data_IF_613981599413
#
_entry.id   IF_613981599413
#
_cell.length_a   1.000
_cell.length_b   1.000
_cell.length_c   1.000
_cell.angle_alpha   90.00
_cell.angle_beta   90.00
_cell.angle_gamma   90.00
#
_symmetry.space_group_name_H-M   'P 1'
#
loop_
_entity.id
_entity.type
_entity.pdbx_description
1 polymer ?
#
# COMPACT_ATOMS: atom_id res chain seq x y z
N UNK A 1 -1.74 -0.49 -11.72
CA UNK A 1 -2.69 0.34 -12.73
C UNK A 1 -3.88 -0.01 -12.21
N UNK A 2 -4.77 1.33 -11.73
CA UNK A 2 -5.80 1.07 -11.19
C UNK A 2 -6.72 -0.29 -11.81
N UNK A 3 -7.28 -0.97 -10.84
CA UNK A 3 -8.47 -1.69 -11.13
C UNK A 3 -9.65 -1.59 -11.80
N UNK A 4 -9.47 -1.16 -13.30
CA UNK A 4 -10.67 -0.55 -13.37
C UNK A 4 -11.50 -1.64 -14.18
N UNK A 5 -11.01 -2.91 -14.42
CA UNK A 5 -11.52 -3.76 -14.49
C UNK A 5 -12.62 -4.42 -13.31
N UNK A 6 -12.29 -4.10 -12.30
CA UNK A 6 -12.67 -5.03 -10.99
C UNK A 6 -13.82 -4.06 -10.80
N UNK A 7 -15.02 -5.23 -10.60
CA UNK A 7 -16.76 -5.20 -10.26
C UNK A 7 -16.44 -4.58 -9.12
N UNK A 8 -15.84 -4.62 -8.16
CA UNK A 8 -16.01 -4.28 -6.54
C UNK A 8 -15.44 -2.95 -6.38
N UNK A 9 -14.11 -2.96 -7.47
CA UNK A 9 -13.40 -1.74 -6.67
C UNK A 9 -13.61 -0.60 -7.52
N UNK A 10 -13.79 -0.67 -9.27
CA UNK A 10 -13.92 0.52 -9.67
C UNK A 10 -15.25 0.73 -11.29
N UNK A 11 -15.34 -0.88 -11.38
CA UNK A 11 -15.93 -1.33 -12.81
C UNK A 11 -17.48 -0.78 -12.69
N UNK A 12 -17.91 -0.93 -11.39
CA UNK A 12 -19.62 -1.61 -10.97
C UNK A 12 -20.00 -3.40 -11.47
N UNK A 13 -21.17 -3.37 -11.08
CA UNK A 13 -21.83 -4.07 -11.57
C UNK A 13 -22.92 -3.72 -12.00
N UNK A 14 -23.90 -4.98 -12.81
CA UNK A 14 -25.03 -4.56 -13.61
C UNK A 14 -26.36 -4.11 -13.02
N UNK A 15 -26.59 -2.47 -13.94
CA UNK A 15 -28.01 -2.39 -13.07
C UNK A 15 -27.26 -0.91 -11.98
N UNK A 16 -26.24 -0.82 -11.61
CA UNK A 16 -25.50 0.53 -11.24
C UNK A 16 -25.45 1.45 -12.22
N UNK A 17 -26.27 2.71 -11.29
CA UNK A 17 -25.55 4.08 -11.92
C UNK A 17 -24.21 4.73 -11.62
N UNK A 18 -24.36 5.62 -12.26
CA UNK A 18 -23.37 6.35 -12.52
C UNK A 18 -23.35 7.64 -11.43
N UNK A 19 -22.56 8.67 -10.96
CA UNK A 19 -22.56 9.60 -9.87
C UNK A 19 -23.53 10.74 -9.76
N UNK A 20 -24.06 10.92 -11.42
CA UNK A 20 -24.75 11.78 -11.99
C UNK A 20 -26.29 11.13 -12.49
N UNK A 21 -26.93 9.48 -11.85
CA UNK A 21 -27.47 8.64 -12.03
C UNK A 21 -27.87 8.19 -13.55
N UNK A 22 -27.11 8.46 -14.35
CA UNK A 22 -26.83 7.62 -15.42
C UNK A 22 -27.13 5.73 -15.27
N UNK A 23 -27.58 4.99 -16.11
CA UNK A 23 -26.81 4.18 -16.01
C UNK A 23 -25.35 3.67 -16.26
N UNK A 24 -24.74 3.11 -15.78
CA UNK A 24 -23.32 2.85 -15.64
C UNK A 24 -22.57 1.86 -16.86
N UNK A 25 -22.29 2.34 -18.04
CA UNK A 25 -22.14 1.81 -19.05
C UNK A 25 -21.01 0.73 -18.95
N UNK A 26 -19.87 0.75 -18.34
CA UNK A 26 -18.70 -0.04 -18.20
C UNK A 26 -19.32 -1.34 -17.54
N UNK A 27 -20.49 -1.18 -16.52
CA UNK A 27 -20.70 -2.62 -15.64
C UNK A 27 -21.47 -3.46 -16.71
N UNK A 28 -21.79 -3.04 -17.88
CA UNK A 28 -22.47 -4.11 -18.96
C UNK A 28 -21.86 -4.74 -19.78
N UNK A 29 -19.92 -4.41 -19.44
CA UNK A 29 -19.05 -5.77 -20.32
C UNK A 29 -19.32 -7.12 -19.31
N UNK A 30 -18.49 -7.85 -19.79
CA UNK A 30 -17.63 -8.94 -19.27
C UNK A 30 -16.91 -8.97 -18.91
N UNK A 31 -16.64 -9.81 -17.79
CA UNK A 31 -15.26 -10.16 -16.94
C UNK A 31 -14.51 -9.77 -17.61
N UNK A 32 -13.76 -10.58 -19.18
CA UNK A 32 -12.93 -11.15 -20.03
C UNK A 32 -12.88 -9.58 -21.02
N UNK A 33 -13.96 -8.88 -21.04
CA UNK A 33 -13.98 -7.73 -22.18
C UNK A 33 -12.86 -6.34 -21.66
N UNK A 34 -11.97 -6.98 -21.53
CA UNK A 34 -10.72 -5.93 -21.24
C UNK A 34 -10.73 -4.66 -21.78
N UNK A 35 -10.52 -4.90 -23.21
CA UNK A 35 -10.22 -4.05 -24.33
C UNK A 35 -11.62 -3.05 -24.43
N UNK A 36 -12.62 -3.90 -24.33
CA UNK A 36 -13.95 -2.59 -24.97
C UNK A 36 -14.21 -1.81 -23.11
N UNK A 37 -13.63 -2.67 -21.66
CA UNK A 37 -13.80 -2.02 -20.86
C UNK A 37 -12.57 -0.17 -20.97
N UNK A 38 -11.56 -0.39 -21.02
CA UNK A 38 -10.49 0.47 -21.43
C UNK A 38 -11.15 1.33 -22.39
N UNK A 39 -11.63 0.86 -23.56
CA UNK A 39 -12.32 2.07 -24.42
C UNK A 39 -13.27 2.95 -24.60
N UNK A 40 -14.46 1.98 -23.38
CA UNK A 40 -15.56 2.99 -22.59
C UNK A 40 -15.35 3.86 -21.89
N UNK A 41 -14.18 3.47 -20.88
CA UNK A 41 -13.59 4.31 -19.71
C UNK A 41 -13.36 5.49 -20.32
N UNK A 42 -11.86 5.35 -21.47
CA UNK A 42 -11.47 6.26 -22.25
C UNK A 42 -12.74 7.51 -23.13
N UNK A 43 -13.81 6.53 -23.50
CA UNK A 43 -15.06 7.09 -24.43
C UNK A 43 -15.57 8.83 -23.27
N UNK A 44 -15.78 7.75 -21.71
CA UNK A 44 -16.31 8.63 -21.18
C UNK A 44 -15.71 9.63 -20.52
N UNK A 45 -13.65 9.71 -20.09
CA UNK A 45 -13.50 10.61 -20.17
C UNK A 45 -13.13 11.56 -21.91
N UNK A 46 -12.84 11.43 -22.92
CA UNK A 46 -12.90 11.96 -24.25
C UNK A 46 -14.43 12.65 -24.09
N UNK A 47 -14.83 12.18 -23.87
CA UNK A 47 -16.51 13.07 -23.53
C UNK A 47 -16.61 14.51 -23.19
N UNK A 48 -15.31 14.34 -22.16
CA UNK A 48 -14.94 16.06 -21.54
C UNK A 48 -14.54 17.05 -22.36
N UNK A 49 -14.37 18.02 -22.29
CA UNK A 49 -13.91 18.87 -23.78
C UNK A 49 -12.35 19.24 -22.88
N UNK A 50 -12.67 19.67 -21.76
CA UNK A 50 -11.59 20.24 -20.96
C UNK A 50 -10.56 18.14 -20.77
N UNK A 51 -10.90 17.54 -20.21
CA UNK A 51 -9.66 16.52 -20.87
C UNK A 51 -8.98 16.27 -22.00
N UNK A 52 -10.09 16.59 -23.29
CA UNK A 52 -9.55 16.64 -24.16
C UNK A 52 -8.55 17.21 -24.89
N UNK A 53 -8.55 19.01 -23.98
CA UNK A 53 -7.47 19.71 -24.49
C UNK A 53 -6.21 19.46 -23.30
N UNK A 54 -6.59 18.52 -21.81
CA UNK A 54 -5.17 18.38 -21.42
C UNK A 54 -4.60 17.54 -22.09
N UNK A 55 -5.32 16.15 -22.49
CA UNK A 55 -4.60 15.36 -23.44
C UNK A 55 -3.58 15.60 -24.78
N UNK A 56 -4.42 16.37 -25.46
CA UNK A 56 -3.98 16.93 -26.71
C UNK A 56 -2.42 17.91 -25.97
N UNK A 57 -2.65 18.81 -24.96
CA UNK A 57 -0.95 19.39 -24.31
C UNK A 57 0.08 18.28 -23.83
N UNK A 58 -0.59 17.27 -23.34
CA UNK A 58 0.37 16.49 -22.43
C UNK A 58 0.96 14.92 -23.94
N UNK A 59 0.27 15.00 -25.06
CA UNK A 59 0.33 13.94 -25.88
C UNK A 59 0.70 14.93 -26.88
N UNK A 60 1.46 15.76 -27.36
CA UNK A 60 0.59 16.91 -28.80
C UNK A 60 1.05 15.52 -29.91
N UNK A 61 0.51 16.00 -31.25
CA UNK A 61 0.62 15.49 -32.49
C UNK A 61 -0.13 13.92 -32.07
N UNK A 62 -1.06 13.71 -31.41
CA UNK A 62 -2.12 12.64 -30.99
C UNK A 62 -3.26 13.28 -31.32
N UNK A 63 -3.73 12.27 -32.38
CA UNK A 63 -5.40 12.89 -32.40
C UNK A 63 -5.86 12.43 -31.85
N UNK A 64 -7.12 12.56 -31.31
CA UNK A 64 -8.11 12.11 -30.44
C UNK A 64 -9.04 11.10 -30.35
N UNK A 65 -8.72 10.67 -31.79
CA UNK A 65 -9.63 9.33 -31.76
C UNK A 65 -8.44 8.32 -31.56
N UNK A 66 -7.10 8.34 -31.70
CA UNK A 66 -5.85 8.11 -31.22
C UNK A 66 -5.61 7.35 -29.76
N UNK A 67 -6.40 8.70 -29.01
CA UNK A 67 -6.21 8.53 -27.54
C UNK A 67 -6.59 7.53 -27.27
N UNK A 68 -5.74 6.63 -25.61
CA UNK A 68 -6.23 5.15 -25.98
C UNK A 68 -5.87 5.12 -24.00
N UNK A 69 -6.43 4.00 -23.95
CA UNK A 69 -6.23 4.31 -21.85
C UNK A 69 -4.85 3.82 -21.51
N UNK A 70 -4.04 3.37 -22.53
CA UNK A 70 -2.40 3.65 -22.42
C UNK A 70 -2.14 5.24 -21.98
N UNK A 71 -2.70 5.94 -22.60
CA UNK A 71 -2.23 7.83 -22.48
C UNK A 71 -2.63 8.07 -20.86
N UNK A 72 -3.85 7.83 -21.12
CA UNK A 72 -4.24 8.00 -18.98
C UNK A 72 -3.77 7.30 -18.25
N UNK A 73 -3.19 6.06 -18.31
CA UNK A 73 -2.08 5.57 -17.62
C UNK A 73 -0.99 6.03 -17.66
N UNK A 74 -0.42 6.63 -18.84
CA UNK A 74 0.93 7.20 -18.92
C UNK A 74 0.64 8.47 -18.15
N UNK A 75 -0.38 9.45 -17.90
CA UNK A 75 0.04 10.61 -17.17
C UNK A 75 -0.80 10.39 -15.88
N UNK A 76 -1.26 9.08 -15.70
CA UNK A 76 -1.32 8.93 -14.07
C UNK A 76 -0.06 8.20 -13.81
N UNK A 77 1.31 7.53 -14.33
CA UNK A 77 2.14 6.90 -13.77
C UNK A 77 3.42 8.58 -13.57
N UNK A 78 2.71 9.26 -14.84
CA UNK A 78 4.11 11.01 -14.29
C UNK A 78 3.35 11.60 -13.26
N UNK A 79 2.47 11.52 -12.94
CA UNK A 79 1.95 12.05 -11.76
C UNK A 79 1.97 11.91 -10.41
N UNK A 80 2.29 9.85 -10.59
CA UNK A 80 2.81 8.90 -9.34
C UNK A 80 4.38 9.27 -9.48
N UNK A 81 4.75 9.66 -10.50
CA UNK A 81 6.03 9.64 -10.46
C UNK A 81 6.82 11.14 -10.19
N UNK A 82 6.53 12.12 -10.40
CA UNK A 82 6.77 13.20 -10.56
C UNK A 82 6.64 14.39 -9.45
N UNK A 83 5.48 14.28 -8.93
CA UNK A 83 5.20 15.09 -7.24
C UNK A 83 5.20 13.81 -5.96
N UNK A 84 4.98 12.47 -5.82
CA UNK A 84 4.95 12.07 -4.83
C UNK A 84 6.28 11.21 -4.86
N UNK A 85 7.02 11.35 -6.06
CA UNK A 85 8.45 10.77 -5.42
C UNK A 85 9.10 12.01 -4.45
N UNK A 86 9.16 11.33 -3.07
CA UNK A 86 9.84 11.91 -2.21
C UNK A 86 11.14 11.38 -1.82
N UNK A 87 11.93 12.02 -1.94
CA UNK A 87 13.46 11.54 -1.85
C UNK A 87 14.78 12.25 -1.05
N UNK A 88 14.26 13.63 0.04
CA UNK A 88 14.39 14.21 0.85
C UNK A 88 14.50 13.87 2.43
N UNK A 89 14.21 12.68 2.56
CA UNK A 89 14.11 12.05 4.13
C UNK A 89 15.44 12.31 4.97
N UNK A 90 15.24 12.48 6.59
CA UNK A 90 16.67 12.64 7.03
C UNK A 90 17.60 12.00 6.73
N UNK A 91 17.45 10.44 6.55
CA UNK A 91 17.76 9.63 6.00
C UNK A 91 18.55 9.39 4.66
N UNK A 92 17.84 10.44 3.58
CA UNK A 92 18.52 10.43 2.14
C UNK A 92 19.49 11.67 2.46
N UNK A 93 19.27 12.96 3.55
CA UNK A 93 20.60 13.61 3.85
C UNK A 93 21.60 12.77 4.33
N UNK A 94 21.20 12.14 5.16
CA UNK A 94 22.66 11.44 5.62
C UNK A 94 23.03 10.55 4.74
N UNK A 95 22.52 10.02 3.79
CA UNK A 95 23.62 9.18 3.04
C UNK A 95 24.46 10.34 2.00
N UNK A 96 23.51 11.42 1.44
CA UNK A 96 24.06 12.47 0.57
C UNK A 96 25.27 13.31 1.73
N UNK A 97 26.10 12.82 2.92
CA UNK A 97 26.91 13.35 3.60
C UNK A 97 26.79 14.41 4.44
N UNK A 98 25.32 14.54 4.64
CA UNK A 98 24.94 15.38 6.04
C UNK A 98 25.04 14.38 7.66
N UNK A 99 26.09 14.28 8.35
CA UNK A 99 26.40 13.54 8.84
C UNK A 99 25.16 14.23 10.29
N UNK A 100 24.84 15.61 10.16
CA UNK A 100 23.23 16.09 11.07
C UNK A 100 22.18 15.44 10.80
N UNK A 101 21.98 15.41 10.01
CA UNK A 101 20.89 14.77 9.12
C UNK A 101 20.07 13.75 10.17
N UNK A 102 21.08 13.03 10.77
CA UNK A 102 20.15 11.58 11.67
C UNK A 102 20.39 12.31 13.10
N UNK A 103 19.42 12.06 14.13
CA UNK A 103 20.34 12.12 15.47
C UNK A 103 20.67 10.96 16.16
N UNK A 104 21.24 11.14 16.95
CA UNK A 104 22.22 9.88 17.91
C UNK A 104 20.96 8.45 17.92
N UNK A 105 19.91 8.40 18.19
CA UNK A 105 19.05 7.59 18.61
C UNK A 105 18.58 6.85 16.99
N UNK A 106 18.53 7.79 16.06
CA UNK A 106 18.08 7.67 14.72
C UNK A 106 19.17 6.65 14.06
N UNK A 107 20.44 7.14 14.30
CA UNK A 107 21.65 6.62 13.87
C UNK A 107 21.69 5.09 14.53
N UNK A 108 21.57 4.70 16.15
CA UNK A 108 21.16 3.36 16.47
C UNK A 108 20.29 2.83 16.03
N UNK A 109 19.54 3.54 15.62
CA UNK A 109 18.13 2.63 15.20
C UNK A 109 19.11 2.06 13.80
N UNK A 110 19.31 2.96 13.18
CA UNK A 110 19.94 2.66 11.64
C UNK A 110 20.94 1.00 11.54
N UNK A 111 21.82 1.31 12.69
CA UNK A 111 22.95 0.10 12.89
C UNK A 111 21.92 -0.87 13.29
N UNK A 112 20.98 -0.82 14.16
CA UNK A 112 19.93 -1.95 14.22
C UNK A 112 18.85 -2.63 12.70
N UNK A 113 18.92 -2.09 12.58
CA UNK A 113 18.04 -1.78 11.19
C UNK A 113 18.81 -3.06 10.34
N UNK A 114 20.18 -2.23 9.50
CA UNK A 114 21.15 -2.77 8.64
C UNK A 114 21.64 -4.14 9.14
N UNK A 115 21.34 -4.39 10.51
CA UNK A 115 22.38 -5.05 11.37
C UNK A 115 21.78 -6.07 12.07
N UNK A 116 21.55 -6.42 13.32
CA UNK A 116 21.08 -7.35 14.63
C UNK A 116 19.79 -6.74 14.27
N UNK A 117 19.08 -6.17 14.06
CA UNK A 117 17.76 -6.35 13.93
C UNK A 117 17.17 -7.11 12.78
N UNK A 118 17.66 -7.41 11.75
CA UNK A 118 18.05 -7.75 10.91
C UNK A 118 16.91 -7.69 9.57
N UNK A 119 16.34 -6.03 10.18
CA UNK A 119 14.63 -5.67 9.09
C UNK A 119 15.33 -5.62 7.38
N UNK A 120 16.92 -5.11 7.51
CA UNK A 120 16.69 -4.71 5.75
C UNK A 120 17.29 -5.94 5.35
N UNK A 121 17.10 -7.42 5.71
CA UNK A 121 17.12 -8.53 5.14
C UNK A 121 15.59 -9.11 4.18
N UNK A 122 14.84 -7.83 4.30
CA UNK A 122 13.68 -7.69 3.41
C UNK A 122 13.46 -6.31 2.89
N UNK A 123 13.91 -5.41 4.24
CA UNK A 123 13.53 -4.14 3.42
C UNK A 123 14.29 -3.01 3.18
N UNK A 124 15.23 -3.87 1.86
CA UNK A 124 16.46 -3.29 1.36
C UNK A 124 16.44 -2.65 -0.49
N UNK A 125 16.87 -2.07 -0.71
CA UNK A 125 16.78 -1.02 -2.00
C UNK A 125 16.84 0.29 -1.76
N UNK A 126 16.89 1.04 -2.92
CA UNK A 126 16.64 1.83 -2.43
C UNK A 126 15.07 2.91 -1.72
N UNK A 127 14.29 1.63 -1.90
CA UNK A 127 12.97 1.98 -1.54
C UNK A 127 12.84 1.44 -0.14
N UNK A 128 13.76 0.58 0.21
CA UNK A 128 13.86 -0.13 1.81
C UNK A 128 12.55 -1.02 1.68
N UNK A 129 12.82 -1.97 0.96
CA UNK A 129 11.14 -2.98 0.14
C UNK A 129 11.04 -2.75 -1.18
N UNK A 130 9.69 -3.60 -1.28
CA UNK A 130 8.62 -3.80 -2.38
C UNK A 130 9.35 -5.27 -3.56
N UNK A 131 10.50 -5.74 -3.39
CA UNK A 131 11.45 -6.62 -4.19
C UNK A 131 10.93 -8.23 -3.75
N UNK A 132 10.26 -8.56 -2.94
CA UNK A 132 9.63 -9.67 -2.61
C UNK A 132 8.21 -10.08 -1.51
N UNK A 133 7.94 -11.09 -1.60
CA UNK A 133 6.74 -11.53 -0.79
C UNK A 133 7.20 -12.51 0.48
N UNK A 134 6.43 -12.15 1.61
CA UNK A 134 6.78 -12.63 2.65
C UNK A 134 5.56 -12.69 3.87
N UNK A 135 5.73 -14.08 4.11
CA UNK A 135 4.52 -13.79 5.51
C UNK A 135 5.19 -13.58 6.67
N UNK A 136 4.81 -12.24 7.32
CA UNK A 136 5.20 -11.66 8.37
C UNK A 136 4.36 -11.94 9.92
N UNK A 137 3.75 -13.05 10.02
CA UNK A 137 2.57 -13.28 10.94
C UNK A 137 1.75 -11.86 10.89
N UNK A 138 1.17 -11.59 9.82
CA UNK A 138 0.12 -10.51 10.63
C UNK A 138 -1.33 -11.08 11.32
N UNK A 139 -1.63 -10.45 12.65
CA UNK A 139 -3.04 -11.13 12.60
C UNK A 139 -4.00 -11.20 11.20
N UNK A 140 -5.04 -11.29 11.34
CA UNK A 140 -5.82 -11.37 10.03
C UNK A 140 -7.27 -10.50 10.74
N UNK A 141 -7.43 -9.73 9.78
CA UNK A 141 -8.15 -8.44 9.88
C UNK A 141 -9.42 -8.92 8.87
N UNK A 142 -10.78 -8.85 8.49
CA UNK A 142 -11.45 -8.02 7.72
C UNK A 142 -12.51 -8.97 7.30
N UNK A 143 -13.09 -8.77 5.69
CA UNK A 143 -13.80 -10.03 5.35
C UNK A 143 -12.95 -11.01 4.08
N UNK A 144 -11.74 -10.69 4.17
CA UNK A 144 -10.99 -11.19 3.78
C UNK A 144 -11.11 -11.16 2.28
N UNK A 145 -10.81 -12.12 1.06
CA UNK A 145 -10.51 -11.85 -0.45
C UNK A 145 -10.80 -12.98 -1.01
N UNK A 146 -11.50 -12.85 -2.16
CA UNK A 146 -11.79 -14.53 -3.07
C UNK A 146 -12.27 -15.38 -2.72
N UNK A 147 -12.12 -16.73 -2.65
CA UNK A 147 -12.22 -17.83 -2.31
C UNK A 147 -11.58 -18.21 -1.08
N UNK A 148 -10.95 -17.66 -0.60
CA UNK A 148 -10.39 -17.13 0.80
C UNK A 148 -10.87 -16.58 1.91
N UNK A 149 -11.87 -16.00 1.52
CA UNK A 149 -12.57 -15.24 2.31
C UNK A 149 -13.22 -16.73 3.20
N UNK A 150 -13.38 -15.70 5.05
CA UNK A 150 -13.08 -14.72 5.46
C UNK A 150 -11.75 -14.12 5.56
N UNK A 151 -10.53 -14.88 5.07
CA UNK A 151 -9.16 -14.66 4.96
C UNK A 151 -8.71 -14.53 3.86
N UNK A 152 -7.82 -13.45 3.84
CA UNK A 152 -6.54 -12.87 2.93
C UNK A 152 -5.62 -13.75 2.78
N UNK A 153 -5.74 -14.93 1.78
CA UNK A 153 -3.92 -15.67 1.70
C UNK A 153 -2.87 -14.95 1.03
N UNK A 154 -3.21 -13.20 0.26
CA UNK A 154 -2.56 -12.46 -0.06
C UNK A 154 -1.71 -13.15 -1.73
N UNK A 155 -0.92 -13.12 -1.73
CA UNK A 155 -0.47 -13.95 -2.84
C UNK A 155 -0.18 -15.30 -3.08
N UNK A 156 -0.75 -16.59 -2.28
CA UNK A 156 -1.27 -17.49 -2.65
C UNK A 156 -2.26 -17.74 -3.31
N UNK A 157 -3.30 -16.92 -3.34
CA UNK A 157 -4.81 -16.86 -4.13
C UNK A 157 -3.89 -15.93 -6.15
N UNK A 158 -3.12 -15.63 -5.68
CA UNK A 158 -2.78 -14.89 -6.92
C UNK A 158 -2.01 -16.11 -7.48
N UNK A 159 -1.18 -16.65 -7.15
CA UNK A 159 -0.62 -17.85 -8.23
C UNK A 159 -1.19 -19.45 -7.88
N UNK A 160 -1.91 -19.59 -7.03
CA UNK A 160 -2.88 -20.88 -6.73
C UNK A 160 -1.53 -21.81 -5.91
N UNK A 161 -1.25 -21.51 -5.06
CA UNK A 161 -0.27 -22.15 -4.52
C UNK A 161 0.26 -22.05 -3.24
N UNK A 162 0.06 -23.10 -2.32
CA UNK A 162 -0.37 -23.14 -0.77
C UNK A 162 0.92 -22.30 -0.47
N UNK A 163 2.23 -22.71 -1.05
CA UNK A 163 3.17 -21.82 -0.35
C UNK A 163 3.44 -20.11 -0.50
N UNK A 164 2.54 -19.65 -1.17
CA UNK A 164 2.52 -18.18 -0.76
C UNK A 164 1.55 -17.77 -0.10
N UNK A 165 0.55 -18.60 0.93
CA UNK A 165 -0.60 -18.28 1.75
C UNK A 165 0.18 -17.12 2.41
N UNK A 166 -0.82 -16.60 2.67
CA UNK A 166 -0.38 -15.31 3.66
C UNK A 166 0.73 -14.46 3.80
N UNK A 167 1.45 -14.73 2.49
CA UNK A 167 2.56 -13.76 1.96
C UNK A 167 2.44 -12.82 1.14
N UNK A 168 2.86 -11.36 1.90
CA UNK A 168 2.53 -10.13 1.15
C UNK A 168 3.41 -9.69 0.64
N UNK A 169 3.17 -8.53 -0.58
CA UNK A 169 4.25 -7.80 -0.93
C UNK A 169 5.25 -7.23 0.65
N UNK A 170 6.37 -7.21 0.84
CA UNK A 170 7.00 -6.33 1.70
C UNK A 170 7.07 -5.17 0.90
N UNK A 171 6.08 -4.40 2.01
CA UNK A 171 6.20 -2.76 1.40
C UNK A 171 7.54 -1.80 1.23
N UNK A 172 7.88 -0.88 0.70
CA UNK A 172 8.78 -0.20 0.82
C UNK A 172 8.64 1.12 2.69
N UNK A 173 9.42 1.63 2.70
CA UNK A 173 8.99 2.22 4.41
C UNK A 173 9.77 3.29 4.02
N UNK A 174 9.47 4.06 3.16
CA UNK A 174 9.77 5.36 2.96
C UNK A 174 8.26 6.29 3.18
N UNK A 175 8.39 7.44 3.81
CA UNK A 175 7.26 8.11 4.63
C UNK A 175 6.27 6.47 5.76
N UNK A 176 7.06 6.05 6.23
CA UNK A 176 5.68 5.14 6.60
C UNK A 176 5.43 5.27 7.80
N UNK A 177 6.14 6.73 8.46
CA UNK A 177 5.47 7.06 9.12
C UNK A 177 3.68 7.91 9.12
N UNK A 178 3.81 8.09 8.10
CA UNK A 178 2.85 9.08 7.55
C UNK A 178 1.25 8.27 7.20
N UNK A 179 1.44 6.35 7.27
CA UNK A 179 0.92 5.23 6.45
C UNK A 179 0.21 4.78 7.65
N UNK A 180 -0.12 4.82 8.88
CA UNK A 180 -0.51 4.09 9.44
C UNK A 180 -2.07 4.13 9.32
N UNK A 181 -3.08 2.77 9.28
CA UNK A 181 -2.32 1.69 10.09
C UNK A 181 -1.60 0.87 9.52
N UNK A 182 -0.80 0.31 10.20
CA UNK A 182 0.20 -0.71 9.43
C UNK A 182 -0.34 -2.25 8.95
N UNK A 183 0.36 -2.71 8.04
CA UNK A 183 -0.07 -4.46 7.56
C UNK A 183 -0.91 -4.12 6.58
N UNK A 184 -1.19 -4.86 6.03
CA UNK A 184 -2.12 -5.27 4.31
C UNK A 184 -3.44 -5.26 4.79
N UNK A 185 -4.02 -5.30 6.07
CA UNK A 185 -5.13 -5.22 6.57
C UNK A 185 -5.17 -3.87 8.01
N UNK A 186 -4.20 -3.42 8.18
CA UNK A 186 -4.41 -2.36 9.18
C UNK A 186 -4.06 -3.04 11.01
N UNK A 187 -3.98 -3.83 10.69
CA UNK A 187 -4.01 -4.50 12.41
C UNK A 187 -3.49 -3.46 13.30
N UNK A 188 -2.29 -3.22 12.93
CA UNK A 188 -1.41 -2.12 14.07
C UNK A 188 -1.53 -0.66 13.83
N UNK A 189 -1.80 0.14 14.79
CA UNK A 189 -2.31 1.58 15.21
C UNK A 189 -1.01 2.54 15.05
N UNK A 190 0.09 1.56 15.53
CA UNK A 190 1.83 2.53 15.46
C UNK A 190 2.81 1.70 15.36
N UNK A 191 4.25 1.94 14.63
CA UNK A 191 5.38 1.53 13.94
C UNK A 191 5.45 1.05 15.68
N UNK A 192 5.02 1.65 16.75
CA UNK A 192 5.86 0.75 17.85
C UNK A 192 4.83 -0.52 17.79
N UNK A 193 3.73 -0.36 17.79
CA UNK A 193 3.24 -2.08 18.09
C UNK A 193 3.76 -2.80 16.46
N UNK A 194 4.22 -2.53 15.53
CA UNK A 194 5.08 -3.08 14.34
C UNK A 194 6.33 -3.76 15.12
N UNK A 195 7.09 -3.20 15.30
CA UNK A 195 8.14 -3.03 16.26
C UNK A 195 8.05 -4.17 17.02
N UNK A 196 7.69 -3.87 17.44
CA UNK A 196 7.20 -5.18 18.96
C UNK A 196 6.83 -6.37 18.23
N UNK A 197 5.63 -6.51 17.51
CA UNK A 197 5.80 -7.44 16.90
C UNK A 197 6.27 -8.59 16.11
N UNK A 198 7.57 -7.56 15.57
CA UNK A 198 8.78 -7.97 14.54
C UNK A 198 9.79 -8.72 15.67
N UNK A 199 9.81 -8.32 16.98
CA UNK A 199 10.60 -8.46 17.94
C UNK A 199 10.46 -10.12 18.64
N UNK A 200 9.33 -10.40 18.66
CA UNK A 200 8.95 -11.85 18.39
C UNK A 200 7.87 -12.13 17.81
N UNK A 201 7.64 -12.76 16.62
CA UNK A 201 6.22 -12.65 15.85
C UNK A 201 4.99 -13.92 16.51
N UNK A 202 5.95 -14.97 16.94
CA UNK A 202 4.96 -15.81 17.36
C UNK A 202 4.11 -15.69 18.53
N UNK A 203 4.72 -14.81 19.63
CA UNK A 203 4.18 -14.26 20.53
C UNK A 203 3.21 -13.14 20.55
N UNK A 204 3.82 -12.21 19.66
CA UNK A 204 3.05 -10.86 19.25
C UNK A 204 1.58 -11.48 18.85
N UNK A 205 1.50 -12.33 17.43
CA UNK A 205 0.89 -13.07 16.66
C UNK A 205 -0.31 -13.64 17.75
N UNK A 206 -0.15 -14.67 18.86
CA UNK A 206 -0.92 -15.16 19.86
C UNK A 206 -1.58 -14.42 20.76
N UNK A 207 -0.53 -13.32 21.10
CA UNK A 207 -1.26 -12.29 21.87
C UNK A 207 -1.89 -10.99 21.54
N UNK A 208 -2.29 -11.15 20.50
CA UNK A 208 -2.71 -10.04 19.57
C UNK A 208 -3.38 -9.08 20.54
N UNK A 209 -3.54 -8.45 21.06
CA UNK A 209 -4.67 -7.61 21.70
C UNK A 209 -5.60 -6.62 20.70
N UNK A 210 -6.69 -7.37 20.77
CA UNK A 210 -7.81 -6.66 19.95
C UNK A 210 -8.96 -5.44 19.64
N UNK A 211 -8.47 -5.20 21.42
CA UNK A 211 -8.93 -4.37 22.12
C UNK A 211 -8.19 -2.24 21.37
N UNK A 212 -6.62 -2.89 20.83
CA UNK A 212 -6.13 -1.47 20.00
C UNK A 212 -6.55 -1.63 18.58
N UNK A 213 -7.74 -2.24 18.26
CA UNK A 213 -8.06 -2.22 16.83
C UNK A 213 -9.44 -1.29 17.53
N UNK A 214 -9.77 -0.42 16.11
CA UNK A 214 -11.41 0.27 16.21
C UNK A 214 -12.79 -0.26 16.78
N UNK A 215 -13.31 0.36 16.90
CA UNK A 215 -14.66 -0.94 17.60
C UNK A 215 -15.38 -1.49 16.65
N UNK A 216 -15.92 -1.22 15.84
CA UNK A 216 -16.09 -1.84 14.71
C UNK A 216 -15.53 -2.58 13.60
N UNK A 217 -14.13 -2.63 13.69
CA UNK A 217 -13.31 -3.54 13.48
C UNK A 217 -13.17 -4.68 14.29
N UNK A 218 -13.29 -5.24 15.54
CA UNK A 218 -12.82 -5.74 16.54
C UNK A 218 -13.43 -7.39 15.50
N UNK A 219 -14.47 -7.24 15.91
CA UNK A 219 -15.35 -8.05 15.00
C UNK A 219 -15.06 -8.90 13.69
N UNK A 220 -14.39 -8.17 13.38
CA UNK A 220 -14.05 -8.46 12.24
C UNK A 220 -12.48 -9.12 11.80
N UNK A 221 -11.98 -9.74 13.51
CA UNK A 221 -10.46 -10.29 13.67
C UNK A 221 -10.88 -12.12 13.25
N UNK A 222 -9.74 -12.39 12.81
CA UNK A 222 -10.56 -14.69 13.06
C UNK A 222 -9.14 -14.52 13.87
N UNK A 223 -9.06 -14.44 15.14
CA UNK A 223 -8.11 -14.73 16.12
C UNK A 223 -8.34 -16.48 17.10
N UNK A 224 -8.57 -17.62 15.94
CA UNK A 224 -8.66 -18.49 16.20
C UNK A 224 -7.53 -19.70 16.29
N UNK A 225 -6.94 -20.15 17.08
CA UNK A 225 -5.99 -21.25 17.19
C UNK A 225 -5.42 -21.72 15.56
N UNK A 226 -6.28 -22.36 15.25
CA UNK A 226 -6.41 -22.51 13.79
C UNK A 226 -6.25 -21.69 12.75
N UNK A 227 -6.73 -20.59 12.64
CA UNK A 227 -6.20 -19.38 11.91
C UNK A 227 -4.98 -18.85 12.00
N UNK A 228 -4.18 -18.74 13.60
CA UNK A 228 -3.37 -18.47 14.01
C UNK A 228 -2.05 -19.50 13.53
N UNK A 229 -2.17 -20.73 13.85
CA UNK A 229 -1.58 -22.00 13.03
C UNK A 229 -1.53 -21.94 12.32
N UNK A 230 -2.22 -21.80 11.20
CA UNK A 230 -2.17 -21.80 9.27
C UNK A 230 -0.94 -20.40 9.32
N UNK A 231 -1.20 -19.55 9.68
CA UNK A 231 -0.18 -18.06 9.63
C UNK A 231 1.47 -18.15 10.25
N UNK A 232 1.07 -19.22 11.35
CA UNK A 232 2.63 -19.55 11.87
C UNK A 232 3.18 -20.79 10.84
N UNK A 233 2.76 -21.91 10.60
CA UNK A 233 2.86 -22.58 9.73
C UNK A 233 3.58 -22.12 8.69
N UNK A 234 3.05 -21.41 7.95
CA UNK A 234 3.37 -20.44 6.78
C UNK A 234 4.85 -19.55 7.20
N UNK A 235 4.88 -19.01 8.28
CA UNK A 235 5.90 -18.19 8.72
C UNK A 235 7.29 -18.41 7.93
N UNK A 236 7.85 -16.60 7.44
CA UNK A 236 9.09 -16.85 6.94
C UNK A 236 10.32 -17.22 7.82
N UNK A 237 10.80 -17.68 7.50
CA UNK A 237 12.58 -17.93 8.45
C UNK A 237 13.04 -17.49 9.08
N UNK A 238 13.14 -16.31 8.21
CA UNK A 238 13.86 -14.84 9.25
C UNK A 238 13.17 -14.68 10.56
N UNK A 239 11.92 -14.70 11.09
CA UNK A 239 11.17 -14.47 11.89
C UNK A 239 10.56 -15.25 12.87
N UNK A 240 10.72 -16.48 12.43
CA UNK A 240 10.59 -17.99 13.65
C UNK A 240 11.41 -17.50 15.06
N UNK A 241 12.88 -16.64 15.31
CA UNK A 241 12.95 -16.43 16.61
C UNK A 241 13.27 -15.10 16.80
N UNK A 242 13.09 -14.98 18.04
CA UNK A 242 12.76 -13.54 18.68
C UNK A 242 14.52 -12.90 18.36
N UNK A 243 13.91 -11.87 18.24
CA UNK A 243 15.23 -10.47 17.89
C UNK A 243 15.74 -10.47 19.15
N UNK A 244 15.40 -10.28 20.53
CA UNK A 244 15.59 -10.19 21.38
C UNK A 244 15.85 -8.58 21.69
N UNK A 245 15.41 -7.66 21.46
CA UNK A 245 15.42 -6.22 21.22
C UNK A 245 15.05 -5.53 23.02
N UNK A 246 15.77 -4.84 23.27
CA UNK A 246 15.45 -4.12 24.44
C UNK A 246 13.78 -3.29 24.36
N UNK A 247 13.77 -2.42 25.16
CA UNK A 247 12.43 -1.22 24.82
C UNK A 247 13.42 -0.24 24.40
N UNK A 248 14.67 0.07 24.48
CA UNK A 248 15.54 1.33 23.99
C UNK A 248 15.67 1.10 22.99
N UNK A 249 16.39 -0.22 21.95
CA UNK A 249 16.36 -0.74 21.12
C UNK A 249 15.51 -0.61 20.03
N UNK A 250 14.20 -1.05 20.55
CA UNK A 250 12.72 -0.79 19.73
C UNK A 250 12.50 0.80 19.54
N UNK A 251 13.23 1.51 20.53
CA UNK A 251 12.77 2.97 20.49
C UNK A 251 13.82 3.40 19.55
N UNK A 252 14.82 2.82 19.41
CA UNK A 252 15.66 3.77 18.06
C UNK A 252 15.46 3.01 16.41
N UNK A 253 14.60 1.83 16.95
CA UNK A 253 14.33 1.37 15.63
C UNK A 253 13.11 2.49 14.91
N UNK A 254 12.37 2.91 15.53
CA UNK A 254 10.89 3.78 15.56
C UNK A 254 11.69 4.93 15.29
N UNK A 255 12.67 5.50 16.00
CA UNK A 255 12.71 6.81 15.44
C UNK A 255 13.52 6.94 14.38
N UNK A 256 14.62 5.40 13.85
CA UNK A 256 15.68 5.35 12.14
C UNK A 256 14.03 5.40 11.53
N UNK A 257 12.65 4.70 11.43
CA UNK A 257 11.62 4.41 10.81
C UNK A 257 10.72 5.84 10.37
N UNK A 258 10.97 6.68 11.48
CA UNK A 258 10.00 8.25 11.34
C UNK A 258 11.73 9.10 10.63
N UNK A 259 12.74 8.64 10.66
CA UNK A 259 14.01 9.56 9.65
C UNK A 259 13.40 9.08 8.31
N UNK A 260 12.68 8.32 7.70
CA UNK A 260 12.57 7.91 6.74
C UNK A 260 11.14 8.50 5.56
N UNK A 261 10.61 9.49 6.74
CA UNK A 261 9.71 10.89 6.12
C UNK A 261 10.24 12.01 5.51
N UNK A 262 10.01 11.72 4.13
CA UNK A 262 10.34 12.92 3.36
C UNK A 262 9.63 14.29 4.00
N UNK A 263 10.10 15.62 4.58
CA UNK A 263 9.10 16.53 5.45
C UNK A 263 8.50 16.96 4.13
N UNK A 264 8.66 16.87 2.95
CA UNK A 264 7.26 17.59 1.63
C UNK A 264 6.19 16.53 1.61
N UNK A 265 6.59 15.25 2.11
CA UNK A 265 5.46 14.00 1.91
C UNK A 265 4.85 14.53 3.43
N UNK A 266 4.50 15.46 4.36
CA UNK A 266 3.46 15.55 5.27
C UNK A 266 2.27 16.23 4.37
N UNK A 267 2.90 17.10 3.63
CA UNK A 267 1.37 18.35 2.99
C UNK A 267 1.63 18.38 1.57
N UNK A 268 0.85 17.42 1.19
CA UNK A 268 0.41 16.84 -0.39
C UNK A 268 -1.00 17.67 -0.88
N UNK A 269 -1.69 19.13 -0.03
CA UNK A 269 -2.48 19.45 -0.61
C UNK A 269 -2.06 20.63 -1.62
N UNK A 270 -1.37 20.93 -2.03
CA UNK A 270 -0.46 21.87 -2.98
C UNK A 270 -0.81 20.83 -4.58
N UNK A 271 -1.00 19.63 -4.37
CA UNK A 271 -1.15 18.83 -5.15
C UNK A 271 -2.38 18.23 -5.63
N UNK A 272 -3.36 18.60 -4.92
CA UNK A 272 -5.02 18.74 -4.57
C UNK A 272 -5.13 19.82 -5.21
N UNK A 273 -6.08 19.49 -6.57
CA UNK A 273 -6.93 20.51 -8.13
C UNK A 273 -7.45 21.05 -7.34
N UNK A 274 -7.11 22.70 -7.32
CA UNK A 274 -9.11 23.04 -6.68
C UNK A 274 -10.52 22.93 -7.23
N UNK A 275 -10.45 21.93 -8.73
CA UNK A 275 -11.47 21.47 -8.78
C UNK A 275 -10.96 20.24 -10.32
N UNK A 276 -11.66 19.93 -10.97
CA UNK A 276 -11.75 18.66 -11.63
C UNK A 276 -12.40 18.50 -13.16
N UNK A 277 -11.85 18.75 -14.07
CA UNK A 277 -12.54 18.64 -15.64
C UNK A 277 -14.41 18.33 -15.46
N UNK A 278 -14.36 17.42 -14.70
CA UNK A 278 -16.06 16.56 -14.48
C UNK A 278 -16.81 17.53 -14.08
N UNK A 279 -16.52 18.43 -13.64
CA UNK A 279 -17.10 19.12 -12.22
C UNK A 279 -17.40 18.37 -10.97
N UNK A 280 -16.68 17.16 -11.08
CA UNK A 280 -17.15 16.49 -9.17
C UNK A 280 -16.60 17.70 -8.69
N UNK A 281 -16.79 16.99 -7.13
CA UNK A 281 -16.43 17.73 -6.22
C UNK A 281 -14.96 17.08 -5.55
N UNK A 282 -13.67 17.67 -5.66
CA UNK A 282 -12.81 17.28 -4.72
C UNK A 282 -12.89 17.43 -3.13
N UNK A 283 -12.47 16.32 -2.85
CA UNK A 283 -12.76 15.80 -1.26
C UNK A 283 -11.20 16.63 -0.57
N UNK A 284 -11.68 17.57 0.45
CA UNK A 284 -10.35 17.45 0.90
C UNK A 284 -10.39 16.54 2.40
#
# INVERSE_FOLDING_TARGET
MFPVVDRREMRGGPGDRDVFGNPNELAQFGDSQFVEIWQAAMRRVLAIPEYVTMFSAAFPGMPTDRLGFQHAATAIAAFEMQPLTKTDSPFDRYLNRDDAALTLEQKRGALLFFGDARCSSCHNGAFLGGGQFANNGAPQLGPGRGAGAPLDFGHGDVINNEFGRFTFRVAPLRNVELTAPYFHDGAYPTLAAVVRHYNNVPVALRGFDVSQLAPALRSLYHGEEATIGAVLAGLDSRLRQPLGLTDDEQRDLVAFLESLTDPSARDLRSLTPAAVPSGLPVQE
#
